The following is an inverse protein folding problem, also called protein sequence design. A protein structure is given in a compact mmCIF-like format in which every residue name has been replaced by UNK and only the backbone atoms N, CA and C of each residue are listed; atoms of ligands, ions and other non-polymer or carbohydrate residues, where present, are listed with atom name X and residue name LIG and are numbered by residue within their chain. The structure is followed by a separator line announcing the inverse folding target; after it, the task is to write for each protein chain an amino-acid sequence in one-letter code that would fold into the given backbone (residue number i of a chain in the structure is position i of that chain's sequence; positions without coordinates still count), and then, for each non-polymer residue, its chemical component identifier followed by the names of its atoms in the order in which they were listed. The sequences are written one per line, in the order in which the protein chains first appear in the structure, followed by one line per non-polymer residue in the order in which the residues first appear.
data_IF_484677778441
#
_entry.id   IF_484677778441
#
_cell.length_a   1.000
_cell.length_b   1.000
_cell.length_c   1.000
_cell.angle_alpha   90.00
_cell.angle_beta   90.00
_cell.angle_gamma   90.00
#
_symmetry.space_group_name_H-M   'P 1'
#
loop_
_entity.id
_entity.type
_entity.pdbx_description
1 polymer ?
#
# COMPACT_ATOMS: atom_id res chain seq x y z
N UNK A 1 3.63 -32.86 15.32
CA UNK A 1 3.42 -31.90 16.37
C UNK A 1 1.75 -30.84 16.03
N UNK A 2 0.79 -31.32 16.59
CA UNK A 2 -0.12 -30.37 16.50
C UNK A 2 -0.16 -28.97 16.84
N UNK A 3 0.18 -28.16 15.78
CA UNK A 3 0.47 -27.01 15.35
C UNK A 3 -1.12 -26.51 16.05
N UNK A 4 -1.23 -25.73 17.00
CA UNK A 4 -2.55 -25.36 18.23
C UNK A 4 -3.04 -24.32 17.31
N UNK A 5 -2.53 -23.62 16.26
CA UNK A 5 -2.86 -22.51 15.24
C UNK A 5 -2.41 -22.26 14.07
N UNK A 6 -2.71 -21.62 13.37
CA UNK A 6 -2.59 -21.95 11.68
C UNK A 6 -1.43 -20.09 11.59
N UNK A 7 -0.46 -20.00 10.94
CA UNK A 7 -0.04 -18.74 11.03
C UNK A 7 -1.15 -17.76 10.20
N UNK A 8 -1.40 -17.01 10.33
CA UNK A 8 -2.19 -15.63 10.20
C UNK A 8 -3.29 -16.08 10.40
N UNK A 9 -3.94 -17.04 11.51
CA UNK A 9 -5.13 -17.10 12.33
C UNK A 9 -5.59 -15.78 13.08
N UNK A 10 -6.23 -14.97 13.47
CA UNK A 10 -6.82 -13.98 13.74
C UNK A 10 -7.20 -14.61 15.16
N UNK A 11 -6.21 -14.07 15.90
CA UNK A 11 -6.08 -14.80 17.64
C UNK A 11 -6.33 -13.87 18.36
N UNK A 12 -7.20 -13.81 19.93
CA UNK A 12 -7.77 -13.06 20.74
C UNK A 12 -6.88 -13.32 22.08
N UNK A 13 -5.53 -12.48 22.30
CA UNK A 13 -4.83 -12.76 24.05
C UNK A 13 -5.53 -11.85 24.98
N UNK A 14 -5.77 -12.52 25.95
CA UNK A 14 -6.11 -11.87 26.91
C UNK A 14 -5.33 -12.26 28.25
N UNK A 15 -4.64 -11.01 28.77
CA UNK A 15 -3.61 -11.44 30.36
C UNK A 15 -4.18 -11.37 31.12
N UNK A 16 -3.81 -11.59 31.90
CA UNK A 16 -4.08 -11.60 33.53
C UNK A 16 -3.89 -10.31 34.05
N UNK A 17 -3.44 -9.68 33.29
CA UNK A 17 -3.98 -7.64 33.83
C UNK A 17 -5.63 -7.75 33.11
N UNK A 18 -5.94 -8.36 32.42
CA UNK A 18 -7.03 -8.03 32.22
C UNK A 18 -7.07 -6.80 30.44
N UNK A 19 -6.14 -7.37 30.12
CA UNK A 19 -5.61 -6.44 28.70
C UNK A 19 -6.45 -7.81 27.49
N UNK A 20 -6.96 -7.29 26.43
CA UNK A 20 -7.50 -8.00 25.63
C UNK A 20 -6.84 -7.33 24.03
N UNK A 21 -5.47 -8.20 23.52
CA UNK A 21 -5.22 -7.79 22.51
C UNK A 21 -5.45 -9.08 21.54
N UNK A 22 -5.69 -8.09 20.20
CA UNK A 22 -5.78 -8.90 18.83
C UNK A 22 -5.06 -8.81 18.29
N UNK A 23 -4.44 -9.88 16.98
CA UNK A 23 -3.65 -9.45 16.10
C UNK A 23 -3.69 -11.05 15.46
N UNK A 24 -2.49 -11.33 14.62
CA UNK A 24 -2.40 -12.67 13.62
C UNK A 24 -1.27 -13.25 14.04
N UNK A 25 -1.73 -14.64 14.24
CA UNK A 25 -0.70 -15.71 14.65
C UNK A 25 0.95 -15.15 13.75
N UNK A 26 2.04 -15.05 14.48
CA UNK A 26 3.00 -15.47 13.74
C UNK A 26 3.63 -16.78 14.34
N UNK A 27 3.95 -16.90 15.52
CA UNK A 27 4.51 -18.10 15.93
C UNK A 27 4.60 -18.53 17.59
N UNK A 28 4.37 -19.78 17.47
CA UNK A 28 4.48 -20.12 19.05
C UNK A 28 5.79 -20.96 19.47
N UNK A 29 6.44 -20.50 20.98
CA UNK A 29 8.09 -21.53 21.09
C UNK A 29 7.47 -23.18 21.18
N UNK A 30 8.47 -23.84 20.66
CA UNK A 30 7.96 -25.23 20.99
C UNK A 30 7.69 -25.77 22.41
N UNK A 31 7.88 -25.18 23.35
CA UNK A 31 7.89 -25.03 24.87
C UNK A 31 6.35 -24.36 25.08
N UNK A 32 5.76 -23.86 24.31
CA UNK A 32 4.02 -22.81 24.31
C UNK A 32 5.07 -21.59 25.51
N UNK A 33 5.93 -21.47 25.78
CA UNK A 33 6.29 -20.32 26.65
C UNK A 33 5.83 -18.90 25.79
N UNK A 34 5.90 -19.03 24.92
CA UNK A 34 6.23 -17.21 24.22
C UNK A 34 4.94 -17.83 23.02
N UNK A 35 3.65 -17.00 22.47
CA UNK A 35 3.25 -16.75 21.40
C UNK A 35 3.61 -15.39 20.80
N UNK A 36 3.92 -15.57 19.66
CA UNK A 36 4.20 -13.91 18.72
C UNK A 36 3.13 -13.90 18.12
N UNK A 37 2.25 -12.30 17.89
CA UNK A 37 1.30 -11.83 16.95
C UNK A 37 2.07 -10.74 16.39
N UNK A 38 1.05 -10.67 14.34
CA UNK A 38 1.85 -9.49 14.12
C UNK A 38 0.55 -9.13 13.69
N UNK A 39 0.46 -7.67 13.21
CA UNK A 39 -1.25 -6.83 13.30
C UNK A 39 -1.65 -6.16 14.00
N UNK A 40 -0.75 -6.23 15.08
CA UNK A 40 -1.81 -6.09 16.55
C UNK A 40 -2.69 -5.05 16.74
N UNK A 41 -3.85 -4.78 17.01
CA UNK A 41 -4.73 -3.90 16.76
C UNK A 41 -4.22 -2.37 17.86
N UNK A 42 -3.97 -3.05 19.18
CA UNK A 42 -3.91 -2.26 19.76
C UNK A 42 -2.67 -2.42 20.72
N UNK A 43 -0.99 -1.53 20.84
CA UNK A 43 0.12 -1.55 21.03
C UNK A 43 -0.01 -0.91 22.63
N UNK A 44 0.65 -1.45 23.50
CA UNK A 44 0.72 -1.13 24.99
C UNK A 44 1.34 0.00 24.65
N UNK A 45 1.36 0.53 25.18
CA UNK A 45 1.80 2.30 25.21
C UNK A 45 3.28 2.58 25.56
N UNK A 46 3.84 1.23 25.81
CA UNK A 46 5.54 1.44 26.01
C UNK A 46 6.46 0.89 25.33
N UNK A 47 6.10 0.49 24.02
CA UNK A 47 6.57 -0.10 23.07
C UNK A 47 6.49 0.13 21.53
N UNK A 48 7.26 1.61 20.75
CA UNK A 48 7.40 1.74 19.35
C UNK A 48 7.32 0.68 18.54
N UNK A 49 7.02 0.44 17.38
CA UNK A 49 7.05 -0.05 15.94
C UNK A 49 7.79 -1.60 15.91
N UNK A 50 7.49 -2.64 16.95
CA UNK A 50 7.51 -3.56 16.67
C UNK A 50 6.58 -4.50 15.62
N UNK A 51 6.88 -4.93 14.40
CA UNK A 51 5.63 -5.66 13.51
C UNK A 51 5.42 -6.92 14.04
N UNK A 52 6.14 -7.08 15.34
CA UNK A 52 5.64 -8.61 15.82
C UNK A 52 5.84 -8.79 17.15
N UNK A 53 4.56 -8.48 18.00
CA UNK A 53 4.28 -8.61 19.54
C UNK A 53 4.86 -9.89 19.94
N UNK A 54 5.22 -10.18 21.06
CA UNK A 54 5.70 -11.63 22.03
C UNK A 54 4.90 -11.20 23.41
N UNK A 55 4.05 -11.94 23.27
CA UNK A 55 3.41 -12.56 24.80
C UNK A 55 3.65 -13.30 25.44
N UNK A 56 4.29 -14.03 27.06
CA UNK A 56 4.82 -14.92 27.40
C UNK A 56 3.32 -15.54 28.22
N UNK A 57 3.62 -17.11 28.42
CA UNK A 57 3.15 -17.90 29.23
C UNK A 57 2.18 -16.92 30.57
N UNK A 58 3.11 -17.00 31.56
CA UNK A 58 2.75 -16.31 32.13
C UNK A 58 2.06 -15.05 32.75
N UNK A 59 1.85 -13.92 31.43
CA UNK A 59 1.15 -13.19 31.61
C UNK A 59 -0.39 -13.30 30.64
N UNK A 60 -0.39 -14.41 29.91
CA UNK A 60 -1.71 -15.16 29.55
C UNK A 60 -2.59 -15.68 30.08
N UNK A 61 -3.58 -14.99 30.23
CA UNK A 61 -4.97 -16.12 31.00
C UNK A 61 -5.82 -17.02 29.72
N UNK A 62 -5.63 -16.58 28.98
CA UNK A 62 -6.48 -17.10 27.75
C UNK A 62 -6.54 -16.53 26.39
N UNK A 63 -6.17 -17.50 24.86
CA UNK A 63 -6.03 -17.32 23.75
C UNK A 63 -7.24 -17.62 23.20
N UNK A 64 -8.50 -16.83 22.52
CA UNK A 64 -9.41 -17.14 21.85
C UNK A 64 -9.22 -17.10 19.97
N UNK A 65 -9.73 -18.22 19.51
CA UNK A 65 -9.73 -18.05 18.24
C UNK A 65 -10.46 -17.02 17.35
N UNK A 66 -10.62 -15.84 16.89
CA UNK A 66 -11.41 -14.97 16.22
C UNK A 66 -12.13 -15.76 14.98
N UNK A 67 -13.43 -16.02 14.68
CA UNK A 67 -13.79 -16.26 13.21
C UNK A 67 -13.27 -14.87 12.52
N UNK A 68 -12.61 -15.03 11.55
CA UNK A 68 -12.11 -13.62 10.72
C UNK A 68 -14.23 -13.45 10.47
N UNK A 69 -14.67 -12.22 10.91
CA UNK A 69 -15.90 -11.70 10.76
C UNK A 69 -16.26 -11.71 9.36
N UNK A 70 -17.08 -11.97 8.32
CA UNK A 70 -16.97 -12.24 6.80
C UNK A 70 -17.93 -11.02 6.57
N UNK A 71 -17.35 -9.86 6.30
CA UNK A 71 -17.90 -8.56 5.89
C UNK A 71 -17.66 -7.18 6.69
N UNK A 72 -17.11 -7.47 8.35
CA UNK A 72 -17.26 -6.21 8.62
C UNK A 72 -16.00 -5.40 8.01
N UNK A 73 -15.64 -4.61 7.25
CA UNK A 73 -14.52 -3.83 6.92
C UNK A 73 -14.07 -2.90 8.01
N UNK A 74 -13.67 -3.37 8.55
CA UNK A 74 -12.25 -2.69 9.97
C UNK A 74 -11.13 -2.26 9.15
N UNK A 75 -11.47 -1.16 8.77
CA UNK A 75 -9.95 -0.48 8.64
C UNK A 75 -8.54 -1.00 9.21
N UNK A 76 -7.39 -0.81 8.33
CA UNK A 76 -6.37 -1.83 7.97
C UNK A 76 -5.17 -0.70 8.07
N UNK A 77 -5.54 0.52 8.07
CA UNK A 77 -4.99 1.79 8.61
C UNK A 77 -5.45 2.65 9.81
N UNK A 78 -4.99 3.06 10.39
CA UNK A 78 -5.48 3.88 11.99
C UNK A 78 -6.35 4.98 11.22
N UNK A 79 -7.13 5.15 11.67
CA UNK A 79 -8.43 6.26 12.05
C UNK A 79 -7.96 7.41 11.71
N UNK A 80 -6.95 7.93 12.58
CA UNK A 80 -6.16 9.53 12.39
C UNK A 80 -5.77 9.36 10.96
N UNK A 81 -5.20 8.59 10.44
CA UNK A 81 -4.45 8.70 8.88
C UNK A 81 -5.63 8.68 7.88
N UNK A 82 -6.41 7.74 8.06
CA UNK A 82 -7.41 7.83 6.78
C UNK A 82 -8.01 9.37 7.39
N UNK A 83 -8.71 9.93 8.32
CA UNK A 83 -8.77 11.16 8.05
C UNK A 83 -7.71 12.27 7.97
N UNK A 84 -6.05 11.88 7.88
CA UNK A 84 -5.63 13.03 7.63
C UNK A 84 -5.70 12.80 5.80
N UNK A 85 -5.19 11.47 5.13
CA UNK A 85 -5.70 11.32 3.65
C UNK A 85 -6.92 11.92 3.38
N UNK A 86 -7.98 11.78 4.42
CA UNK A 86 -9.24 12.45 3.23
C UNK A 86 -9.39 14.21 3.24
N UNK A 87 -8.37 14.79 4.58
CA UNK A 87 -8.31 15.84 4.79
C UNK A 87 -7.37 16.61 3.64
N UNK A 88 -6.23 15.82 2.93
CA UNK A 88 -5.41 16.56 1.74
C UNK A 88 -6.48 15.99 0.71
N UNK A 89 -7.23 15.16 0.54
CA UNK A 89 -8.45 14.86 -0.79
C UNK A 89 -9.06 16.60 -1.05
N UNK A 90 -9.81 16.73 0.57
CA UNK A 90 -10.01 18.29 -0.04
C UNK A 90 -9.24 19.46 0.01
N UNK A 91 -8.11 19.24 0.23
CA UNK A 91 -7.29 20.78 -0.50
C UNK A 91 -6.67 20.53 -1.69
N UNK A 92 -7.29 19.84 -2.27
CA UNK A 92 -6.14 19.25 -3.73
C UNK A 92 -6.21 21.38 -4.51
N UNK A 93 -4.94 21.16 -4.86
CA UNK A 93 -4.86 22.57 -6.11
C UNK A 93 -5.33 22.22 -7.23
N UNK A 94 -6.20 23.15 -7.83
CA UNK A 94 -6.15 23.39 -9.31
C UNK A 94 -5.49 24.36 -10.32
N UNK A 95 -4.98 23.85 -11.38
CA UNK A 95 -4.09 24.07 -11.86
C UNK A 95 -4.31 24.60 -13.11
N UNK A 96 -4.45 25.55 -13.87
CA UNK A 96 -5.34 25.87 -15.50
C UNK A 96 -4.84 26.72 -16.22
N UNK A 97 -3.37 27.39 -15.57
CA UNK A 97 -2.61 27.98 -16.24
C UNK A 97 -0.97 27.81 -16.10
N UNK A 98 -0.08 28.01 -16.51
CA UNK A 98 1.11 28.49 -16.84
C UNK A 98 1.67 29.68 -15.98
N UNK A 99 1.42 29.46 -14.34
CA UNK A 99 1.58 30.38 -13.90
C UNK A 99 2.56 30.03 -12.24
N UNK A 100 2.50 30.84 -11.46
CA UNK A 100 3.53 30.47 -10.05
C UNK A 100 3.16 29.41 -9.47
N UNK A 101 1.78 28.84 -9.17
CA UNK A 101 1.00 28.22 -8.84
C UNK A 101 1.20 26.77 -9.62
N UNK A 102 1.48 26.68 -11.13
CA UNK A 102 1.89 25.60 -11.70
C UNK A 102 3.61 25.63 -11.72
N UNK A 103 4.20 26.28 -11.29
CA UNK A 103 5.52 26.18 -11.21
C UNK A 103 5.99 25.69 -9.98
N UNK A 104 5.23 25.79 -8.87
CA UNK A 104 5.41 25.66 -7.71
C UNK A 104 4.89 24.15 -7.13
N UNK A 105 3.67 24.05 -8.05
CA UNK A 105 3.51 22.40 -8.08
C UNK A 105 4.46 21.54 -8.83
N UNK A 106 4.87 22.14 -9.69
CA UNK A 106 5.98 21.07 -10.16
C UNK A 106 7.21 20.82 -9.73
N UNK A 107 8.30 21.72 -8.85
CA UNK A 107 8.93 22.03 -7.94
C UNK A 107 8.68 21.06 -6.72
N UNK A 108 7.41 21.05 -6.41
CA UNK A 108 7.38 20.20 -4.81
C UNK A 108 7.32 18.62 -5.31
N UNK A 109 6.78 18.50 -6.84
CA UNK A 109 6.66 17.08 -7.38
C UNK A 109 8.19 16.59 -7.25
N UNK A 110 8.92 17.37 -7.73
CA UNK A 110 10.33 17.03 -7.71
C UNK A 110 11.02 16.66 -6.48
N UNK A 111 10.43 17.26 -5.71
CA UNK A 111 11.52 16.86 -4.49
C UNK A 111 10.96 15.19 -3.61
N UNK A 112 9.98 14.83 -4.20
CA UNK A 112 9.80 13.51 -3.92
C UNK A 112 10.40 12.12 -4.80
N UNK A 113 10.66 11.32 -3.63
CA UNK A 113 11.18 9.87 -4.66
C UNK A 113 10.22 8.99 -5.29
N UNK A 114 8.68 9.37 -4.71
CA UNK A 114 7.60 8.48 -5.27
C UNK A 114 6.34 9.65 -5.41
N UNK A 115 6.09 9.62 -6.64
CA UNK A 115 4.48 10.39 -6.70
C UNK A 115 3.40 9.83 -7.27
N UNK A 116 2.15 9.68 -6.90
CA UNK A 116 0.92 9.21 -7.35
C UNK A 116 0.30 9.64 -8.87
N UNK A 117 -0.24 8.89 -10.05
CA UNK A 117 -0.83 9.38 -10.69
C UNK A 117 -2.31 8.60 -11.13
N UNK A 118 -3.24 9.44 -11.02
CA UNK A 118 -4.58 9.45 -11.55
C UNK A 118 -4.68 8.45 -12.83
N UNK A 119 -5.64 7.28 -13.24
CA UNK A 119 -5.92 6.97 -14.60
C UNK A 119 -7.33 7.34 -15.11
N UNK A 120 -7.86 8.64 -14.19
CA UNK A 120 -9.32 8.97 -14.54
C UNK A 120 -9.45 10.00 -16.05
N UNK A 121 -8.25 10.09 -16.01
CA UNK A 121 -7.87 10.94 -17.32
C UNK A 121 -7.95 10.22 -19.09
N UNK A 122 -7.47 9.08 -18.99
CA UNK A 122 -7.05 8.24 -20.05
C UNK A 122 -7.70 6.76 -19.84
N UNK A 123 -9.15 7.23 -19.34
CA UNK A 123 -9.69 5.67 -19.53
C UNK A 123 -9.92 5.07 -21.22
N UNK A 124 -9.84 5.99 -22.05
CA UNK A 124 -9.90 6.00 -23.72
C UNK A 124 -8.87 5.54 -24.24
N UNK A 125 -7.28 5.27 -23.55
CA UNK A 125 -6.25 4.95 -24.08
C UNK A 125 -5.97 6.51 -25.75
N UNK A 126 -5.46 5.79 -26.74
CA UNK A 126 -5.12 6.64 -27.59
C UNK A 126 -6.82 6.91 -28.47
N UNK A 127 -7.92 7.18 -28.17
CA UNK A 127 -8.78 7.41 -29.04
C UNK A 127 -9.04 8.98 -28.69
N UNK A 128 -8.41 9.15 -26.84
CA UNK A 128 -9.05 10.51 -26.59
C UNK A 128 -7.66 11.17 -25.89
N UNK A 129 -7.46 13.06 -25.64
CA UNK A 129 -6.78 13.10 -25.08
C UNK A 129 -7.31 13.69 -23.55
N UNK A 130 -6.48 13.39 -22.91
CA UNK A 130 -6.58 14.01 -21.43
C UNK A 130 -7.39 15.19 -21.08
N UNK A 131 -8.38 15.06 -20.60
CA UNK A 131 -8.84 16.39 -20.19
C UNK A 131 -8.27 17.01 -19.15
N UNK A 132 -7.85 16.15 -18.02
CA UNK A 132 -7.21 16.46 -16.80
C UNK A 132 -5.95 15.72 -16.87
N UNK A 133 -4.84 15.89 -15.93
CA UNK A 133 -4.23 14.83 -15.47
C UNK A 133 -4.04 15.17 -13.62
N UNK A 134 -3.99 14.24 -12.95
CA UNK A 134 -4.25 14.02 -11.66
C UNK A 134 -2.92 13.48 -11.50
N UNK A 135 -2.14 14.21 -10.51
CA UNK A 135 -0.70 13.77 -9.90
C UNK A 135 -0.44 14.25 -8.49
N UNK A 136 -0.20 13.51 -7.41
CA UNK A 136 -0.11 13.94 -5.89
C UNK A 136 0.97 13.45 -5.44
N UNK A 137 1.94 14.23 -4.47
CA UNK A 137 2.59 13.71 -3.38
C UNK A 137 1.95 13.33 -2.04
N UNK A 138 2.80 12.97 -1.37
CA UNK A 138 2.21 12.56 0.02
C UNK A 138 1.32 13.24 0.81
N UNK A 139 1.79 15.07 0.23
CA UNK A 139 0.98 15.54 1.16
C UNK A 139 0.19 16.29 0.23
N UNK A 140 -0.26 16.58 -0.80
CA UNK A 140 -0.38 17.21 -1.63
C UNK A 140 -1.16 16.85 -2.69
N UNK A 141 -2.61 17.22 -3.74
CA UNK A 141 -2.88 16.64 -4.79
C UNK A 141 -2.96 17.98 -5.88
N UNK A 142 -2.78 17.56 -6.88
CA UNK A 142 -2.68 18.51 -8.29
C UNK A 142 -3.51 18.00 -9.10
N UNK A 143 -4.10 18.92 -9.59
CA UNK A 143 -5.07 18.99 -10.76
C UNK A 143 -4.57 19.52 -11.78
N UNK A 144 -4.14 19.35 -12.99
CA UNK A 144 -3.45 19.98 -14.23
C UNK A 144 -4.88 19.80 -15.35
N UNK A 145 -5.52 20.61 -15.61
CA UNK A 145 -6.56 21.27 -16.61
C UNK A 145 -5.73 20.89 -17.76
N UNK A 146 -5.46 19.79 -18.52
CA UNK A 146 -4.75 19.38 -19.76
C UNK A 146 -5.83 19.88 -20.78
N UNK A 147 -6.63 20.03 -21.18
CA UNK A 147 -7.90 20.46 -21.48
C UNK A 147 -7.72 22.16 -22.31
N UNK A 148 -7.30 23.04 -21.08
CA UNK A 148 -6.94 24.18 -21.06
C UNK A 148 -5.11 24.40 -21.25
N UNK A 149 -4.53 23.77 -20.45
CA UNK A 149 -3.00 24.14 -20.93
C UNK A 149 -2.11 23.21 -22.09
N UNK A 150 -3.07 22.52 -22.44
CA UNK A 150 -2.63 21.78 -23.71
C UNK A 150 -1.05 20.64 -23.73
N UNK A 151 0.08 21.24 -24.52
CA UNK A 151 0.97 20.81 -24.76
C UNK A 151 1.72 21.83 -23.51
N UNK A 152 1.74 22.69 -23.70
CA UNK A 152 2.40 23.54 -22.55
C UNK A 152 2.83 23.29 -21.63
N UNK A 153 1.56 22.78 -20.70
CA UNK A 153 1.78 21.84 -19.54
C UNK A 153 2.99 20.62 -19.53
N UNK A 154 3.14 20.10 -20.40
CA UNK A 154 3.91 18.89 -21.00
C UNK A 154 5.23 19.26 -20.94
N UNK A 155 5.47 20.61 -22.05
CA UNK A 155 6.78 21.13 -22.49
C UNK A 155 7.35 22.19 -20.81
N UNK A 156 6.74 22.95 -19.93
CA UNK A 156 6.73 23.10 -18.89
C UNK A 156 7.12 22.36 -17.90
N UNK A 157 7.12 21.16 -17.71
CA UNK A 157 7.98 20.56 -16.64
C UNK A 157 7.40 18.96 -16.37
N UNK A 158 6.20 18.60 -16.80
CA UNK A 158 5.55 17.16 -17.06
C UNK A 158 5.50 16.48 -17.52
N UNK A 159 6.04 16.88 -18.63
CA UNK A 159 7.15 15.29 -19.55
C UNK A 159 8.16 15.15 -19.08
N UNK A 160 9.26 15.97 -18.25
CA UNK A 160 10.12 15.54 -17.67
C UNK A 160 10.18 14.86 -16.58
N UNK A 161 9.06 14.99 -15.33
CA UNK A 161 8.97 13.86 -14.19
C UNK A 161 8.11 12.71 -14.71
N UNK A 162 7.21 12.46 -15.84
CA UNK A 162 6.50 11.36 -16.51
C UNK A 162 7.71 10.49 -17.07
N UNK A 163 8.84 10.89 -17.74
CA UNK A 163 10.05 10.19 -18.54
C UNK A 163 11.09 10.39 -17.86
N UNK A 164 10.84 10.85 -16.65
CA UNK A 164 12.65 10.35 -15.65
C UNK A 164 12.37 9.30 -14.94
N UNK A 165 13.61 8.76 -14.33
CA UNK A 165 13.75 7.70 -13.68
C UNK A 165 13.30 7.92 -12.33
N UNK A 166 13.32 9.54 -11.40
CA UNK A 166 12.81 10.01 -10.58
C UNK A 166 12.11 10.96 -10.75
N UNK A 167 10.97 11.82 -9.51
CA UNK A 167 10.49 10.54 -8.92
C UNK A 167 10.05 9.21 -9.86
N UNK A 168 9.66 8.23 -9.00
CA UNK A 168 9.01 7.04 -9.26
C UNK A 168 7.38 7.43 -9.31
N UNK A 169 6.76 6.68 -10.61
CA UNK A 169 5.36 7.18 -10.33
C UNK A 169 4.14 5.63 -10.24
N UNK A 170 3.46 6.09 -8.93
CA UNK A 170 2.54 4.91 -8.34
C UNK A 170 1.73 5.54 -9.45
N UNK A 171 0.59 4.35 -9.35
CA UNK A 171 0.06 3.78 -10.36
C UNK A 171 -1.39 2.63 -10.32
N UNK A 172 -2.18 2.59 -10.56
CA UNK A 172 -3.18 1.44 -10.67
C UNK A 172 -3.70 1.38 -11.92
N UNK A 173 -2.97 0.25 -12.58
CA UNK A 173 -3.22 -0.18 -13.95
C UNK A 173 -2.39 1.03 -15.30
N UNK A 174 -1.48 0.95 -15.02
CA UNK A 174 -1.09 1.96 -16.20
C UNK A 174 -1.37 1.75 -17.29
N UNK A 175 -2.21 0.50 -18.14
CA UNK A 175 -1.55 0.39 -19.53
C UNK A 175 -2.20 1.50 -20.44
N UNK A 176 -3.56 2.06 -20.49
CA UNK A 176 -4.16 2.86 -20.70
C UNK A 176 -3.92 4.01 -20.29
N UNK A 177 -3.53 4.76 -19.72
CA UNK A 177 -2.37 6.28 -18.64
C UNK A 177 -1.09 5.41 -20.10
N UNK A 178 -0.53 4.98 -20.07
CA UNK A 178 0.88 4.70 -20.97
C UNK A 178 0.15 5.16 -22.34
N UNK A 179 -0.55 4.07 -22.93
CA UNK A 179 -0.93 4.24 -24.09
C UNK A 179 -1.44 5.93 -24.67
N UNK A 180 -2.09 6.57 -23.94
CA UNK A 180 -2.42 7.66 -24.15
C UNK A 180 -1.68 8.80 -23.99
N UNK A 181 -0.50 8.99 -22.87
CA UNK A 181 0.59 9.51 -22.73
C UNK A 181 1.41 9.82 -23.72
N UNK A 182 1.90 8.69 -24.61
CA UNK A 182 2.33 8.41 -25.26
C UNK A 182 1.83 9.14 -27.29
N UNK A 183 0.53 8.34 -27.28
CA UNK A 183 0.31 8.75 -28.35
C UNK A 183 -0.83 9.63 -28.46
N UNK A 184 -0.82 10.79 -27.35
CA UNK A 184 -1.66 12.37 -27.18
C UNK A 184 -1.09 13.36 -27.15
N UNK A 185 -0.01 12.76 -26.52
CA UNK A 185 0.51 13.87 -25.81
C UNK A 185 2.14 13.95 -25.89
N UNK A 186 2.33 12.56 -27.33
CA UNK A 186 4.33 12.39 -26.82
C UNK A 186 5.12 12.63 -25.76
N UNK A 187 4.48 11.85 -24.74
CA UNK A 187 4.61 11.75 -22.98
C UNK A 187 5.49 9.94 -23.19
N UNK A 188 6.54 9.55 -22.91
CA UNK A 188 6.79 8.33 -22.82
C UNK A 188 7.06 7.85 -21.30
N UNK A 189 6.05 7.66 -20.55
CA UNK A 189 5.86 6.67 -19.06
C UNK A 189 6.95 5.99 -18.54
N UNK A 190 7.90 6.04 -17.66
CA UNK A 190 8.70 5.51 -17.40
C UNK A 190 8.70 5.41 -15.93
N UNK A 191 9.61 4.86 -15.01
CA UNK A 191 9.72 3.87 -13.67
C UNK A 191 8.30 4.17 -13.31
N UNK A 192 7.60 3.29 -12.78
CA UNK A 192 6.43 2.99 -12.66
C UNK A 192 5.80 2.27 -11.30
N UNK A 193 5.58 2.35 -10.43
CA UNK A 193 5.11 1.15 -9.10
C UNK A 193 4.07 0.87 -9.60
N UNK A 194 3.02 -0.21 -10.06
CA UNK A 194 2.19 -0.51 -10.24
C UNK A 194 1.27 -1.23 -9.30
N UNK A 195 0.42 -0.98 -8.74
CA UNK A 195 -0.06 -1.28 -7.62
C UNK A 195 -1.25 -2.72 -7.93
N UNK A 196 -1.58 -2.22 -9.17
CA UNK A 196 -2.68 -3.82 -9.91
C UNK A 196 -1.27 -4.92 -10.03
N UNK A 197 0.07 -4.31 -10.86
CA UNK A 197 0.90 -5.82 -10.43
C UNK A 197 1.17 -6.08 -9.34
N UNK A 198 1.74 -4.94 -8.20
CA UNK A 198 1.69 -5.79 -6.76
C UNK A 198 0.85 -6.31 -6.29
N UNK A 199 -0.32 -6.38 -6.43
CA UNK A 199 -1.71 -7.26 -5.98
C UNK A 199 -1.29 -8.80 -6.67
N UNK A 200 -1.01 -8.66 -8.02
CA UNK A 200 -1.00 -9.89 -8.66
C UNK A 200 0.38 -10.64 -8.00
N UNK A 201 1.49 -10.19 -8.32
CA UNK A 201 2.45 -10.96 -6.86
C UNK A 201 2.46 -11.12 -6.07
N UNK A 202 2.14 -10.28 -4.83
CA UNK A 202 1.18 -10.78 -3.39
C UNK A 202 0.29 -12.47 -3.37
N UNK A 203 0.05 -12.25 -4.54
CA UNK A 203 -1.56 -13.62 -4.79
C UNK A 203 -0.65 -14.22 -5.33
N UNK A 204 0.33 -14.12 -6.25
CA UNK A 204 1.25 -15.82 -6.49
C UNK A 204 1.85 -15.87 -5.65
N UNK A 205 2.34 -15.00 -4.36
CA UNK A 205 3.72 -15.55 -3.66
C UNK A 205 2.52 -15.94 -2.58
N UNK A 206 1.56 -15.55 -2.52
CA UNK A 206 0.38 -16.31 -1.16
C UNK A 206 -0.41 -17.76 -2.32
N UNK A 207 -0.43 -17.93 -2.75
CA UNK A 207 -1.43 -19.03 -3.35
C UNK A 207 -0.07 -20.21 -4.47
N UNK A 208 0.71 -19.43 -4.69
CA UNK A 208 1.47 -20.38 -5.37
C UNK A 208 1.46 -20.04 -7.55
N UNK A 209 -0.03 -19.68 -7.39
CA UNK A 209 -0.31 -19.26 -8.52
C UNK A 209 -0.62 -17.87 -9.31
N UNK A 210 -1.23 -17.64 -10.56
CA UNK A 210 -1.48 -16.18 -10.73
C UNK A 210 -3.11 -16.34 -11.41
N UNK A 211 -3.71 -15.30 -10.67
CA UNK A 211 -5.03 -15.15 -10.84
C UNK A 211 -5.66 -15.14 -12.14
N UNK A 212 -6.90 -15.72 -12.98
CA UNK A 212 -7.02 -15.20 -14.26
C UNK A 212 -7.81 -13.77 -14.26
N UNK A 213 -8.07 -13.02 -13.67
CA UNK A 213 -8.76 -12.09 -13.31
C UNK A 213 -7.61 -11.07 -12.15
N UNK A 214 -7.64 -9.61 -12.63
CA UNK A 214 -7.24 -8.71 -12.11
C UNK A 214 -7.74 -7.78 -11.11
N UNK A 215 -7.98 -7.28 -10.31
CA UNK A 215 -8.62 -6.64 -9.09
C UNK A 215 -8.30 -4.79 -9.57
N UNK A 216 -9.71 -4.45 -9.45
CA UNK A 216 -10.20 -2.78 -9.60
C UNK A 216 -9.60 -1.90 -8.46
N UNK A 217 -9.02 -0.50 -8.64
CA UNK A 217 -8.47 0.10 -7.52
C UNK A 217 -9.61 0.06 -6.14
N UNK A 218 -10.93 0.25 -6.07
CA UNK A 218 -11.73 -0.50 -5.01
C UNK A 218 -11.53 -1.78 -4.40
N UNK A 219 -11.54 -2.04 -5.10
CA UNK A 219 -10.72 -3.78 -4.34
C UNK A 219 -9.73 -3.91 -4.03
N UNK A 220 -8.95 -3.21 -4.01
CA UNK A 220 -7.33 -3.43 -3.73
C UNK A 220 -7.49 -2.36 -2.35
N UNK A 221 -8.18 -1.10 -2.50
CA UNK A 221 -8.31 -0.45 -1.14
C UNK A 221 -8.60 -1.27 -0.14
N UNK A 222 -10.16 -2.10 -0.56
CA UNK A 222 -10.93 -2.31 0.26
C UNK A 222 -9.81 -3.99 1.16
N UNK A 223 -9.27 -4.28 0.07
CA UNK A 223 -8.31 -5.68 0.17
C UNK A 223 -7.39 -4.88 1.92
N UNK A 224 -6.57 -4.14 1.18
CA UNK A 224 -5.28 -3.77 1.56
C UNK A 224 -5.26 -2.65 2.41
N UNK A 225 -6.28 -1.91 2.34
CA UNK A 225 -6.64 -0.79 3.82
C UNK A 225 -7.83 -1.14 4.62
N UNK A 226 -9.11 -1.63 3.97
CA UNK A 226 -10.25 -1.86 4.35
C UNK A 226 -11.01 -1.01 4.09
N UNK A 227 -10.68 -0.04 3.39
CA UNK A 227 -12.01 0.74 2.76
C UNK A 227 -12.87 0.29 1.78
N UNK A 228 -14.31 0.95 2.49
CA UNK A 228 -15.12 0.50 1.66
C UNK A 228 -15.17 0.48 0.04
N UNK A 229 -15.72 -0.48 -0.53
CA UNK A 229 -15.39 -0.44 -2.09
C UNK A 229 -16.32 0.86 -2.55
N UNK A 230 -17.59 1.66 -2.26
CA UNK A 230 -17.69 2.58 -2.70
C UNK A 230 -16.82 4.12 -2.39
N UNK A 231 -15.45 3.88 -1.82
CA UNK A 231 -15.02 4.87 -1.39
C UNK A 231 -14.21 5.75 -2.68
N UNK A 232 -13.88 5.10 -3.77
CA UNK A 232 -13.72 6.07 -5.07
C UNK A 232 -14.91 5.91 -5.65
N UNK A 233 -14.93 6.76 -7.10
CA UNK A 233 -16.05 6.36 -7.96
C UNK A 233 -15.52 6.62 -9.41
N UNK A 234 -15.73 4.94 -10.04
CA UNK A 234 -15.05 4.40 -11.02
C UNK A 234 -15.28 4.98 -12.57
N UNK A 235 -16.61 5.63 -12.41
CA UNK A 235 -17.19 6.15 -13.34
C UNK A 235 -17.45 7.80 -13.75
N UNK A 236 -16.78 8.30 -14.21
CA UNK A 236 -16.88 9.75 -14.18
C UNK A 236 -17.16 10.35 -15.68
N UNK A 237 -18.55 11.10 -15.24
CA UNK A 237 -19.42 11.69 -16.42
C UNK A 237 -18.53 12.76 -17.63
N UNK A 238 -18.35 11.56 -18.89
CA UNK A 238 -17.36 11.94 -19.83
C UNK A 238 -17.34 13.56 -20.42
N UNK A 239 -19.26 13.65 -20.42
CA UNK A 239 -19.26 14.85 -20.90
C UNK A 239 -18.99 16.18 -20.14
N UNK A 240 -18.97 16.14 -18.41
CA UNK A 240 -18.77 16.60 -17.63
C UNK A 240 -17.09 17.25 -17.32
N UNK A 241 -16.80 15.95 -17.72
CA UNK A 241 -14.72 15.96 -17.85
C UNK A 241 -14.32 16.79 -18.99
N UNK A 242 -15.03 17.50 -19.79
CA UNK A 242 -15.01 17.88 -20.77
C UNK A 242 -15.41 19.45 -20.91
N UNK A 243 -16.17 20.02 -20.08
CA UNK A 243 -17.27 21.19 -19.87
C UNK A 243 -15.91 22.05 -18.80
N UNK A 244 -15.96 23.13 -19.18
CA UNK A 244 -15.47 24.56 -18.52
C UNK A 244 -16.56 25.39 -18.08
N UNK A 245 -16.24 26.04 -17.42
CA UNK A 245 -15.28 25.60 -16.00
C UNK A 245 -15.55 24.10 -15.12
N UNK A 246 -14.16 23.36 -15.12
CA UNK A 246 -14.47 22.03 -14.41
C UNK A 246 -15.34 21.85 -13.46
N UNK A 247 -16.11 21.45 -12.70
CA UNK A 247 -17.58 21.08 -12.04
C UNK A 247 -16.66 21.14 -10.72
N UNK A 248 -16.78 21.59 -9.78
CA UNK A 248 -16.49 20.83 -8.38
C UNK A 248 -16.47 19.90 -7.83
N UNK A 249 -18.02 18.80 -8.36
CA UNK A 249 -17.28 17.67 -8.04
C UNK A 249 -16.87 16.89 -8.59
N UNK A 250 -16.70 17.10 -9.76
CA UNK A 250 -15.93 16.69 -10.84
C UNK A 250 -13.97 16.51 -9.97
N UNK A 251 -13.61 17.79 -10.07
CA UNK A 251 -12.72 18.16 -9.10
C UNK A 251 -12.49 17.26 -7.96
N UNK A 252 -13.50 17.17 -7.03
CA UNK A 252 -13.45 16.51 -5.42
C UNK A 252 -12.85 15.08 -5.90
N UNK A 253 -14.13 13.95 -7.06
CA UNK A 253 -13.85 13.09 -6.85
C UNK A 253 -12.49 12.62 -7.85
N UNK A 254 -11.98 13.29 -8.58
CA UNK A 254 -10.65 13.45 -9.14
C UNK A 254 -9.31 13.56 -7.62
N UNK A 255 -9.68 13.98 -6.86
CA UNK A 255 -9.13 14.30 -5.24
C UNK A 255 -9.16 13.02 -4.50
N UNK A 256 -10.59 12.67 -4.56
CA UNK A 256 -10.55 11.20 -3.72
C UNK A 256 -10.00 10.10 -4.38
N UNK A 257 -10.42 10.30 -6.07
CA UNK A 257 -9.91 8.38 -6.71
C UNK A 257 -8.25 8.39 -6.18
N UNK A 258 -7.59 9.52 -5.95
CA UNK A 258 -6.19 9.69 -6.18
C UNK A 258 -5.43 9.15 -4.38
N UNK A 259 -6.17 9.60 -3.62
CA UNK A 259 -6.15 10.15 -2.06
C UNK A 259 -5.17 9.16 -1.78
N UNK A 260 -5.47 7.48 -1.74
CA UNK A 260 -4.96 6.70 -1.53
C UNK A 260 -3.71 5.83 -1.80
N UNK A 261 -3.63 6.39 -2.91
CA UNK A 261 -2.73 5.45 -4.16
C UNK A 261 -1.16 5.31 -3.33
N UNK A 262 -0.53 6.37 -2.82
CA UNK A 262 0.78 6.52 -1.86
C UNK A 262 0.43 5.26 -0.98
N UNK A 263 -0.31 5.17 0.08
CA UNK A 263 -0.53 4.28 1.05
C UNK A 263 -0.91 3.10 0.80
N UNK A 264 -1.87 2.61 -0.53
CA UNK A 264 -1.88 1.58 -0.94
C UNK A 264 -0.25 0.87 -1.40
N UNK A 265 0.59 2.05 -2.13
CA UNK A 265 1.12 1.61 -2.63
C UNK A 265 2.56 0.53 -1.59
N UNK A 266 2.89 1.68 -0.48
CA UNK A 266 3.47 1.33 0.72
C UNK A 266 3.24 0.05 1.15
N UNK A 267 1.31 0.23 1.47
CA UNK A 267 1.15 -1.59 2.17
C UNK A 267 1.81 -2.82 1.09
N UNK A 268 1.31 -2.61 -0.13
CA UNK A 268 1.51 -3.29 -0.94
C UNK A 268 3.04 -3.63 -1.36
N UNK A 269 4.25 -2.70 -0.83
CA UNK A 269 5.56 -2.95 -1.01
C UNK A 269 5.74 -3.55 0.10
N UNK A 270 5.33 -3.76 1.43
CA UNK A 270 5.70 -4.10 2.85
C UNK A 270 5.02 -5.50 2.23
N UNK A 271 4.09 -6.03 2.04
CA UNK A 271 3.28 -7.12 1.91
C UNK A 271 4.52 -8.03 0.80
N UNK A 272 4.91 -7.40 -0.46
CA UNK A 272 5.53 -7.91 -1.14
C UNK A 272 7.12 -8.36 -0.87
N UNK A 273 7.41 -7.57 0.76
CA UNK A 273 8.61 -7.94 0.95
C UNK A 273 8.12 -8.68 2.55
N UNK A 274 7.09 -8.98 2.90
CA UNK A 274 6.88 -10.14 4.18
C UNK A 274 7.68 -11.28 4.13
N UNK A 275 7.80 -11.71 3.04
CA UNK A 275 8.75 -13.10 3.18
C UNK A 275 10.13 -13.21 3.71
N UNK A 276 10.49 -11.60 2.38
CA UNK A 276 11.94 -11.48 3.04
C UNK A 276 12.47 -10.70 4.45
N UNK A 277 11.52 -9.87 4.82
CA UNK A 277 11.36 -9.48 6.52
C UNK A 277 11.37 -10.82 7.37
N UNK A 278 10.62 -11.83 7.11
CA UNK A 278 10.35 -12.62 7.74
C UNK A 278 11.46 -14.33 8.10
N UNK A 279 12.19 -13.98 6.83
CA UNK A 279 13.87 -14.23 6.89
C UNK A 279 14.71 -13.76 7.27
N UNK A 280 14.67 -12.34 6.90
CA UNK A 280 15.61 -11.63 8.37
C UNK A 280 15.31 -11.78 9.94
N UNK A 281 14.20 -11.79 10.10
CA UNK A 281 13.90 -11.97 11.63
C UNK A 281 14.43 -13.72 11.72
N UNK A 282 13.96 -14.57 11.47
CA UNK A 282 14.61 -15.97 11.69
C UNK A 282 16.21 -15.98 11.56
N UNK A 283 16.86 -15.28 10.88
CA UNK A 283 18.59 -14.94 10.88
C UNK A 283 18.80 -14.31 12.04
N UNK A 284 18.17 -13.03 12.58
CA UNK A 284 17.95 -12.70 13.79
C UNK A 284 18.34 -13.28 15.08
N UNK A 285 17.00 -14.18 14.92
CA UNK A 285 17.05 -14.99 16.34
C UNK A 285 17.38 -16.44 15.85
N UNK A 286 18.20 -16.83 15.22
CA UNK A 286 18.77 -18.42 15.12
C UNK A 286 19.61 -18.50 16.46
N UNK A 287 20.78 -17.69 16.40
CA UNK A 287 21.72 -17.80 17.45
C UNK A 287 21.31 -16.91 18.72
N UNK A 288 20.30 -15.54 18.78
CA UNK A 288 19.98 -14.97 19.70
C UNK A 288 19.65 -15.56 20.87
N UNK A 289 18.21 -16.13 20.33
CA UNK A 289 17.40 -16.75 21.36
C UNK A 289 17.46 -18.59 21.26
N UNK A 290 19.02 -18.78 21.23
CA UNK A 290 19.28 -20.14 21.70
C UNK A 290 19.95 -20.29 23.67
N UNK A 291 20.06 -21.16 23.82
CA UNK A 291 21.05 -21.85 24.88
C UNK A 291 22.51 -21.47 24.54
N UNK A 292 23.32 -21.39 25.05
CA UNK A 292 25.27 -21.23 24.73
C UNK A 292 25.76 -22.56 24.17
N UNK A 293 24.88 -23.69 24.22
CA UNK A 293 25.23 -24.93 23.69
C UNK A 293 24.75 -25.09 22.33
N UNK A 294 23.45 -24.73 22.30
CA UNK A 294 22.75 -24.61 20.97
C UNK A 294 23.56 -23.94 20.13
N UNK A 295 23.57 -22.49 20.64
CA UNK A 295 24.38 -21.31 19.85
C UNK A 295 26.05 -21.78 19.09
N UNK A 296 26.47 -22.56 20.24
CA UNK A 296 27.64 -22.91 20.11
C UNK A 296 28.00 -23.93 18.48
N UNK A 297 26.84 -24.80 18.86
CA UNK A 297 27.21 -25.99 17.51
C UNK A 297 26.54 -25.38 16.27
N UNK A 298 25.49 -24.55 16.19
CA UNK A 298 24.72 -23.28 14.88
C UNK A 298 25.95 -22.81 14.64
N UNK A 299 27.23 -22.19 15.49
CA UNK A 299 28.10 -21.53 14.78
C UNK A 299 29.08 -22.18 13.64
N UNK A 300 28.90 -23.95 13.80
CA UNK A 300 29.61 -24.72 12.90
C UNK A 300 29.12 -24.59 12.11
N UNK A 301 27.83 -24.34 11.65
CA UNK A 301 26.61 -24.94 10.52
C UNK A 301 26.41 -23.71 10.10
N UNK A 302 27.03 -22.63 9.81
CA UNK A 302 26.62 -21.17 9.57
C UNK A 302 26.45 -21.51 7.65
N UNK A 303 26.97 -22.42 6.82
CA UNK A 303 26.46 -22.61 5.61
C UNK A 303 25.33 -23.46 4.96
N UNK A 304 24.68 -24.06 6.39
CA UNK A 304 23.61 -24.09 6.21
C UNK A 304 22.11 -23.15 6.40
N UNK A 305 20.95 -23.20 5.62
CA UNK A 305 19.85 -22.49 6.31
C UNK A 305 18.84 -22.79 7.33
N UNK A 306 18.72 -22.05 8.57
CA UNK A 306 18.38 -21.98 9.97
C UNK A 306 17.01 -23.20 9.57
N UNK A 307 16.68 -24.51 10.42
CA UNK A 307 16.05 -24.92 10.16
C UNK A 307 14.38 -24.48 10.06
N UNK A 308 14.05 -23.59 11.09
CA UNK A 308 12.51 -22.88 10.43
C UNK A 308 12.17 -21.68 9.75
N UNK A 309 14.01 -21.52 8.93
CA UNK A 309 13.47 -20.59 7.58
C UNK A 309 12.19 -21.02 6.62
N UNK A 310 12.54 -21.98 5.89
CA UNK A 310 11.21 -22.28 5.02
C UNK A 310 9.67 -22.23 5.52
N UNK A 311 9.52 -22.49 7.01
CA UNK A 311 8.54 -22.03 7.42
C UNK A 311 8.35 -20.40 7.71
N UNK A 312 9.11 -19.97 8.48
CA UNK A 312 9.11 -18.45 8.09
C UNK A 312 8.70 -17.65 7.04
N UNK A 313 9.59 -18.40 5.85
CA UNK A 313 9.20 -17.23 4.86
C UNK A 313 7.79 -17.71 4.51
N UNK A 314 7.07 -18.98 4.20
CA UNK A 314 6.12 -19.36 3.73
C UNK A 314 4.61 -18.36 4.29
N UNK A 315 3.81 -18.24 3.53
CA UNK A 315 2.70 -16.88 3.64
C UNK A 315 1.73 -17.45 4.83
#
# INVERSE_FOLDING_TARGET
MDNLYMKGELLQVHTKNCEVIEGRFYNMTNDKSKISLYEVKELPKTKPNENVCHYYEPEIRSIVRLKDPGGQAFLKITQKEYEDIIKISKKYIYINQIDHTFHEAVEDINQYNYIAISTDGANMGRKCKMPFLVLSTPQQIYIFDIQVLQYHAFDSGLKKILESESPKKIVHDCRKLSDCLFHKHNVTLKSVFDTQVGDIIITKNKTGCIASQVKSLPECLNIYLGLKLNTIEDKLDIVQCTERPLSVIIKETLARNICFLHRLSEMMNDQMMLPFLRGVECYVENLRSCDDFKAWELCGKQYQIPKDFKSAIEY
#
